data_IF_402121117282
#
_entry.id   IF_402121117282
#
_cell.length_a   1.000
_cell.length_b   1.000
_cell.length_c   1.000
_cell.angle_alpha   90.00
_cell.angle_beta   90.00
_cell.angle_gamma   90.00
#
_symmetry.space_group_name_H-M   'P 1'
#
loop_
_entity.id
_entity.type
_entity.pdbx_description
1 polymer ?
#
# COMPACT_ATOMS: atom_id res chain seq x y z
N UNK A 1 -13.91 -12.28 -16.51
CA UNK A 1 -13.39 -12.93 -15.30
C UNK A 1 -12.27 -12.45 -15.01
N UNK A 2 -12.52 -11.57 -14.26
CA UNK A 2 -11.35 -10.49 -13.81
C UNK A 2 -10.17 -11.72 -13.05
N UNK A 3 -9.23 -11.67 -13.29
CA UNK A 3 -8.24 -12.90 -12.42
C UNK A 3 -8.46 -11.85 -11.67
N UNK A 4 -8.46 -12.53 -9.70
CA UNK A 4 -8.34 -11.83 -8.56
C UNK A 4 -6.57 -11.92 -8.25
N UNK A 5 -5.87 -10.55 -8.61
CA UNK A 5 -4.78 -10.07 -8.27
C UNK A 5 -4.53 -11.01 -6.66
N UNK A 6 -3.62 -11.72 -6.21
CA UNK A 6 -3.63 -12.44 -5.01
C UNK A 6 -2.16 -12.34 -4.87
N UNK A 7 -1.54 -12.18 -3.66
CA UNK A 7 -0.43 -11.96 -2.67
C UNK A 7 0.62 -13.19 -2.68
N UNK A 8 1.31 -13.66 -3.21
CA UNK A 8 2.45 -14.62 -3.72
C UNK A 8 3.36 -14.63 -2.58
N UNK A 9 3.23 -15.04 -1.35
CA UNK A 9 4.74 -14.88 0.02
C UNK A 9 4.98 -16.04 0.18
N UNK A 10 3.99 -16.88 0.24
CA UNK A 10 4.15 -18.57 0.44
C UNK A 10 4.59 -18.90 2.29
N UNK A 11 5.74 -19.34 2.30
CA UNK A 11 5.91 -19.59 4.07
C UNK A 11 5.48 -18.29 4.70
N UNK A 12 5.81 -17.42 4.32
CA UNK A 12 5.67 -15.71 4.76
C UNK A 12 4.66 -15.27 5.31
N UNK A 13 3.35 -15.96 4.44
CA UNK A 13 1.98 -15.91 5.21
C UNK A 13 1.35 -15.85 6.59
N UNK A 14 1.75 -16.62 7.33
CA UNK A 14 1.54 -17.35 8.19
C UNK A 14 2.07 -16.03 9.14
N UNK A 15 3.53 -15.48 9.18
CA UNK A 15 4.21 -14.68 9.92
C UNK A 15 3.35 -13.37 9.57
N UNK A 16 2.91 -13.15 8.43
CA UNK A 16 2.40 -11.96 8.18
C UNK A 16 1.09 -11.64 8.56
N UNK A 17 0.22 -12.69 8.66
CA UNK A 17 -1.37 -12.64 9.36
C UNK A 17 -1.10 -12.07 10.98
N UNK A 18 0.01 -13.26 11.34
CA UNK A 18 0.07 -13.48 13.29
C UNK A 18 -0.08 -11.75 13.03
N UNK A 19 1.31 -11.27 12.46
CA UNK A 19 1.90 -9.46 12.78
C UNK A 19 0.40 -8.26 12.78
N UNK A 20 -0.53 -9.00 11.72
CA UNK A 20 -1.53 -8.51 11.30
C UNK A 20 -2.53 -8.60 12.45
N UNK A 21 -3.10 -9.80 12.76
CA UNK A 21 -3.48 -9.44 13.85
C UNK A 21 -3.19 -9.73 15.38
N UNK A 22 -2.19 -9.14 15.76
CA UNK A 22 -1.57 -8.54 16.51
C UNK A 22 -1.80 -6.96 16.50
N UNK A 23 -1.25 -6.13 15.17
CA UNK A 23 -1.74 -4.69 15.35
C UNK A 23 -3.52 -4.71 14.86
N UNK A 24 -3.85 -5.21 14.49
CA UNK A 24 -5.17 -4.90 14.48
C UNK A 24 -5.95 -5.05 15.61
N UNK A 25 -5.71 -6.13 16.53
CA UNK A 25 -6.48 -6.34 17.77
C UNK A 25 -5.75 -4.97 19.00
N UNK A 26 -4.56 -4.58 18.59
CA UNK A 26 -4.16 -3.04 19.04
C UNK A 26 -5.18 -1.72 18.97
N UNK A 27 -5.32 -1.79 17.39
CA UNK A 27 -6.44 -0.89 16.81
C UNK A 27 -7.40 -0.99 17.06
N UNK A 28 -7.82 -2.46 17.50
CA UNK A 28 -9.67 -2.18 17.92
C UNK A 28 -9.81 -1.83 19.34
N UNK A 29 -8.31 -2.68 20.40
CA UNK A 29 -8.46 -1.42 21.80
C UNK A 29 -8.99 -0.08 21.82
N UNK A 30 -8.06 0.49 20.68
CA UNK A 30 -7.91 2.00 20.72
C UNK A 30 -9.44 2.98 20.01
N UNK A 31 -10.47 2.15 19.84
CA UNK A 31 -11.30 2.29 18.79
C UNK A 31 -10.67 2.74 17.75
N UNK A 32 -9.74 2.20 16.75
CA UNK A 32 -9.62 3.25 15.99
C UNK A 32 -10.18 2.39 14.48
N UNK A 33 -10.73 2.54 13.28
CA UNK A 33 -11.43 2.05 12.76
C UNK A 33 -10.92 2.77 11.08
N UNK A 34 -11.83 2.33 10.10
CA UNK A 34 -11.25 2.93 8.84
C UNK A 34 -9.85 3.34 8.36
N UNK A 35 -8.88 1.88 8.75
CA UNK A 35 -7.53 1.72 8.24
C UNK A 35 -7.53 0.78 7.23
N UNK A 36 -6.34 1.49 6.44
CA UNK A 36 -6.18 0.66 4.58
C UNK A 36 -4.87 -0.34 5.33
N UNK A 37 -5.40 -1.03 4.38
CA UNK A 37 -3.49 -1.93 4.20
C UNK A 37 -2.95 -1.36 2.71
N UNK A 38 -1.78 -0.61 2.85
CA UNK A 38 -1.25 0.45 1.50
C UNK A 38 -0.31 -1.61 1.07
N UNK A 39 -0.61 -1.50 -0.29
CA UNK A 39 0.62 -2.50 -0.93
C UNK A 39 1.07 -2.06 -2.05
N UNK A 40 2.86 -2.02 -1.76
CA UNK A 40 3.46 -1.43 -2.96
C UNK A 40 3.91 -2.95 -3.68
N UNK A 41 3.71 -3.08 -4.93
CA UNK A 41 4.39 -3.70 -5.91
C UNK A 41 5.31 -3.73 -6.73
N UNK A 42 6.60 -4.32 -6.61
CA UNK A 42 7.61 -3.95 -7.25
C UNK A 42 7.83 -5.36 -7.66
N UNK A 43 7.61 -5.15 -10.11
CA UNK A 43 8.24 -6.33 -10.79
C UNK A 43 9.79 -5.79 -10.82
N UNK A 44 10.18 -7.15 -10.38
CA UNK A 44 11.99 -6.71 -10.97
C UNK A 44 12.23 -7.40 -11.94
N UNK A 45 11.29 -7.71 -12.54
CA UNK A 45 11.68 -8.32 -14.45
C UNK A 45 11.08 -7.24 -15.03
N UNK A 46 9.90 -6.54 -15.02
CA UNK A 46 9.86 -4.96 -15.22
C UNK A 46 11.33 -4.28 -15.27
N UNK A 47 11.70 -4.18 -13.88
CA UNK A 47 12.90 -3.22 -12.92
C UNK A 47 13.93 -3.48 -13.87
N UNK A 48 14.23 -4.37 -14.33
CA UNK A 48 15.70 -5.20 -15.23
C UNK A 48 15.31 -4.98 -16.41
N UNK A 49 14.39 -5.10 -17.05
CA UNK A 49 13.98 -4.58 -18.31
C UNK A 49 14.19 -2.96 -18.87
N UNK A 50 13.53 -2.28 -17.88
CA UNK A 50 14.10 -0.89 -18.01
C UNK A 50 15.29 -0.25 -17.70
N UNK A 51 15.60 -0.62 -16.58
CA UNK A 51 16.89 -0.64 -16.17
C UNK A 51 17.91 -1.05 -17.86
N UNK A 52 17.77 -2.17 -18.38
CA UNK A 52 18.67 -2.34 -20.05
C UNK A 52 18.39 -1.53 -21.16
N UNK A 53 17.16 -0.82 -20.95
CA UNK A 53 16.81 -0.05 -22.20
C UNK A 53 17.33 1.56 -21.65
N UNK A 54 17.29 1.66 -20.57
CA UNK A 54 17.83 3.28 -20.13
C UNK A 54 19.53 3.10 -20.27
N UNK A 55 20.18 1.63 -20.38
CA UNK A 55 21.71 1.63 -20.78
C UNK A 55 21.90 1.86 -22.47
N UNK A 56 21.02 1.56 -23.29
CA UNK A 56 20.57 1.61 -24.50
C UNK A 56 20.71 2.64 -24.96
N UNK A 57 20.30 3.80 -24.40
CA UNK A 57 19.56 4.93 -24.93
C UNK A 57 20.96 5.83 -24.49
N UNK A 58 21.47 5.36 -23.72
CA UNK A 58 22.79 6.42 -23.45
C UNK A 58 24.05 6.65 -24.58
N UNK A 59 23.65 5.25 -25.43
CA UNK A 59 24.84 5.35 -26.02
C UNK A 59 24.63 5.76 -27.67
N UNK A 60 23.69 6.29 -27.98
CA UNK A 60 23.44 7.25 -29.24
C UNK A 60 22.46 7.91 -29.24
N UNK A 61 23.06 9.39 -28.79
CA UNK A 61 22.41 10.53 -28.70
C UNK A 61 23.89 11.99 -28.33
N UNK A 62 25.08 11.47 -29.41
CA UNK A 62 25.81 12.58 -29.21
C UNK A 62 25.59 13.08 -30.77
N UNK A 63 24.53 13.28 -31.01
CA UNK A 63 24.35 14.62 -31.59
C UNK A 63 23.41 15.69 -31.50
N UNK A 64 23.31 16.67 -32.01
CA UNK A 64 22.87 18.33 -31.77
C UNK A 64 21.32 18.42 -32.35
N UNK A 65 20.44 18.58 -31.89
CA UNK A 65 18.89 19.52 -32.30
C UNK A 65 17.50 18.76 -32.14
N UNK A 66 17.35 19.49 -30.84
CA UNK A 66 15.55 19.72 -30.72
C UNK A 66 15.67 20.50 -29.22
N UNK A 67 15.61 21.88 -30.07
CA UNK A 67 14.63 22.95 -29.16
C UNK A 67 13.29 22.79 -28.80
N UNK A 68 12.78 23.05 -27.72
CA UNK A 68 11.68 23.65 -27.13
C UNK A 68 11.40 23.98 -25.45
N UNK A 69 11.64 25.56 -25.55
CA UNK A 69 11.15 26.77 -24.88
C UNK A 69 11.81 26.76 -23.48
N UNK A 70 13.06 27.31 -23.25
CA UNK A 70 13.59 28.28 -22.17
C UNK A 70 12.24 28.56 -21.78
N UNK A 71 11.89 29.05 -20.22
CA UNK A 71 11.77 29.48 -19.88
C UNK A 71 12.21 30.21 -18.83
N UNK A 72 13.44 31.21 -19.21
CA UNK A 72 13.85 32.25 -18.57
C UNK A 72 12.99 33.12 -17.98
N UNK A 73 13.02 33.08 -16.29
CA UNK A 73 12.18 33.95 -15.93
C UNK A 73 12.49 33.92 -14.71
N UNK A 74 13.81 34.60 -13.84
CA UNK A 74 14.05 34.82 -12.72
C UNK A 74 14.05 34.28 -11.56
N UNK A 75 14.85 34.36 -10.38
CA UNK A 75 15.28 34.22 -9.21
C UNK A 75 13.60 34.18 -8.38
N UNK A 76 13.47 32.52 -8.12
CA UNK A 76 12.74 32.45 -7.35
C UNK A 76 12.20 30.69 -6.83
N UNK A 77 12.76 30.59 -5.79
CA UNK A 77 13.09 29.47 -4.73
C UNK A 77 11.75 28.33 -5.55
N UNK A 78 12.14 27.25 -6.46
CA UNK A 78 11.42 25.87 -6.68
C UNK A 78 11.50 24.98 -5.88
N UNK A 79 11.16 24.97 -4.57
CA UNK A 79 10.60 23.50 -3.63
C UNK A 79 9.67 23.61 -3.84
N UNK A 80 9.06 23.21 -5.32
CA UNK A 80 7.22 22.74 -5.46
C UNK A 80 7.24 21.46 -6.40
N UNK A 81 8.12 21.28 -6.86
CA UNK A 81 8.05 19.65 -7.15
C UNK A 81 8.55 18.45 -6.20
N UNK A 82 7.98 17.36 -6.21
CA UNK A 82 8.39 16.24 -5.32
C UNK A 82 9.83 16.06 -5.98
N UNK A 83 10.88 15.64 -5.31
CA UNK A 83 12.24 15.35 -5.78
C UNK A 83 12.26 13.96 -7.00
N UNK A 84 12.37 14.66 -8.05
CA UNK A 84 12.11 13.06 -9.42
C UNK A 84 12.82 12.07 -8.69
N UNK A 85 11.93 10.93 -9.33
CA UNK A 85 12.14 9.27 -8.15
C UNK A 85 13.52 9.26 -8.76
N UNK A 86 14.73 9.00 -7.79
CA UNK A 86 15.96 8.79 -8.35
C UNK A 86 15.75 7.48 -9.46
N UNK A 87 16.38 8.34 -10.22
CA UNK A 87 16.42 7.44 -11.85
C UNK A 87 17.83 6.80 -11.88
N UNK A 88 17.63 5.17 -11.77
CA UNK A 88 18.58 4.38 -11.83
C UNK A 88 19.18 3.90 -10.36
N UNK A 89 17.87 3.65 -8.91
CA UNK A 89 18.44 2.65 -8.17
C UNK A 89 18.20 1.47 -8.41
N UNK A 90 18.68 0.79 -9.15
CA UNK A 90 18.44 -0.60 -9.44
C UNK A 90 18.39 -1.41 -8.30
N UNK A 91 16.86 -1.86 -7.58
CA UNK A 91 16.56 -2.79 -6.31
C UNK A 91 16.69 -3.85 -6.24
N UNK A 92 18.02 -4.50 -6.13
CA UNK A 92 18.46 -5.69 -6.28
C UNK A 92 18.30 -6.75 -5.38
N UNK A 93 18.11 -6.13 -4.25
CA UNK A 93 17.95 -7.28 -3.34
C UNK A 93 17.24 -6.06 -2.07
N UNK A 94 16.54 -6.59 -1.21
CA UNK A 94 15.84 -6.40 0.12
C UNK A 94 16.57 -6.56 1.21
N UNK A 95 16.88 -5.12 1.47
CA UNK A 95 18.09 -4.73 2.75
C UNK A 95 16.74 -4.65 4.10
N UNK A 96 16.81 -5.21 4.41
CA UNK A 96 15.77 -5.94 5.70
C UNK A 96 16.11 -4.53 7.05
N UNK A 97 16.91 -4.13 6.88
CA UNK A 97 17.05 -2.72 8.03
C UNK A 97 16.54 -1.68 7.57
N UNK A 98 16.56 -1.45 6.28
CA UNK A 98 15.77 -0.35 5.37
C UNK A 98 14.62 -0.78 5.18
N UNK A 99 14.38 -1.89 4.46
CA UNK A 99 13.42 -2.51 3.91
C UNK A 99 11.91 -3.07 4.46
N UNK A 100 11.51 -2.63 5.82
CA UNK A 100 11.63 -3.39 6.85
C UNK A 100 9.77 -3.17 6.76
N UNK A 101 9.20 -3.06 5.58
CA UNK A 101 7.96 -3.52 4.83
C UNK A 101 8.18 -4.43 4.30
N UNK A 102 9.17 -4.79 3.55
CA UNK A 102 9.44 -5.56 2.04
C UNK A 102 9.19 -7.53 2.34
N UNK A 103 8.31 -7.93 1.60
CA UNK A 103 8.02 -9.28 1.82
C UNK A 103 8.75 -10.15 0.24
N UNK A 104 9.76 -10.44 0.20
CA UNK A 104 9.74 -10.80 -1.31
C UNK A 104 8.48 -12.09 -1.82
N UNK A 105 8.15 -12.22 -2.68
CA UNK A 105 7.57 -13.31 -3.32
C UNK A 105 7.84 -14.53 -3.43
N UNK A 106 6.70 -15.34 -3.74
CA UNK A 106 7.24 -16.78 -4.37
C UNK A 106 8.50 -16.67 -5.97
N UNK A 107 9.06 -17.83 -5.60
CA UNK A 107 10.47 -17.31 -6.73
C UNK A 107 9.88 -17.42 -8.30
N UNK A 108 8.41 -17.57 -8.42
CA UNK A 108 7.95 -18.18 -9.48
C UNK A 108 7.54 -16.70 -10.50
N UNK A 109 7.81 -15.72 -9.17
CA UNK A 109 6.82 -14.24 -9.47
C UNK A 109 7.47 -13.34 -10.17
N UNK A 110 8.68 -13.49 -8.84
CA UNK A 110 9.73 -12.26 -8.84
C UNK A 110 9.09 -10.78 -8.60
N UNK A 111 8.54 -10.53 -7.85
CA UNK A 111 8.06 -9.47 -7.02
C UNK A 111 8.44 -9.24 -5.80
N UNK A 112 8.70 -8.19 -5.22
CA UNK A 112 9.00 -7.26 -3.64
C UNK A 112 7.37 -6.86 -3.22
N UNK A 113 6.85 -7.07 -2.40
CA UNK A 113 5.70 -6.97 -1.66
C UNK A 113 5.84 -5.60 -0.55
N UNK A 114 5.85 -4.53 -0.62
CA UNK A 114 5.87 -3.42 0.58
C UNK A 114 4.62 -3.02 0.97
N UNK A 115 4.17 -4.11 2.48
CA UNK A 115 3.01 -4.08 3.65
C UNK A 115 2.62 -2.97 4.69
N UNK A 116 1.92 -2.22 4.38
CA UNK A 116 2.21 -1.24 5.48
C UNK A 116 0.62 -1.26 6.00
N UNK A 117 -0.05 -1.00 7.15
CA UNK A 117 -1.50 -0.47 7.73
C UNK A 117 -1.03 0.80 8.06
N UNK A 118 -2.41 1.89 7.00
CA UNK A 118 -2.07 3.62 7.05
C UNK A 118 -3.43 3.47 7.10
N UNK A 119 -3.36 5.28 7.87
CA UNK A 119 -4.80 5.28 7.99
C UNK A 119 -5.11 5.58 9.63
N UNK A 120 -4.01 5.04 10.45
CA UNK A 120 -4.35 4.88 11.90
C UNK A 120 -5.30 5.72 12.71
N UNK A 121 -5.50 7.21 12.73
CA UNK A 121 -5.77 8.25 13.43
C UNK A 121 -6.99 8.50 13.59
N UNK A 122 -7.74 7.73 12.80
CA UNK A 122 -9.72 7.56 12.87
C UNK A 122 -10.10 6.79 13.94
N UNK A 123 -10.32 7.63 14.44
CA UNK A 123 -11.09 7.16 15.99
C UNK A 123 -12.58 7.29 16.13
N UNK A 124 -13.16 6.12 16.54
CA UNK A 124 -14.28 5.97 16.45
C UNK A 124 -15.03 6.51 17.94
N UNK A 125 -15.55 7.90 17.35
CA UNK A 125 -16.36 8.41 18.26
C UNK A 125 -17.02 8.27 18.96
N UNK A 126 -17.73 8.75 20.22
CA UNK A 126 -19.73 8.26 21.37
C UNK A 126 -20.37 9.10 19.80
N UNK A 127 -19.72 9.82 19.18
CA UNK A 127 -20.84 10.14 18.48
C UNK A 127 -21.45 9.29 17.07
N UNK A 128 -20.55 8.05 16.83
CA UNK A 128 -21.07 7.18 15.81
C UNK A 128 -21.51 5.96 16.97
N UNK A 129 -21.55 6.12 18.06
CA UNK A 129 -22.49 5.11 19.18
C UNK A 129 -23.86 5.75 19.06
N UNK A 130 -23.83 7.26 19.45
CA UNK A 130 -25.20 7.74 19.39
C UNK A 130 -26.13 7.29 18.32
N UNK A 131 -25.24 7.55 16.82
CA UNK A 131 -25.81 7.02 15.53
C UNK A 131 -26.29 6.12 15.44
N UNK A 132 -25.54 4.62 15.85
CA UNK A 132 -25.71 3.20 16.09
C UNK A 132 -26.68 2.80 16.99
N UNK A 133 -26.88 4.08 17.99
CA UNK A 133 -28.05 3.59 18.94
C UNK A 133 -29.66 3.81 18.67
N UNK A 134 -29.22 4.82 17.77
CA UNK A 134 -30.46 5.89 17.30
C UNK A 134 -31.26 4.84 16.18
N UNK A 135 -29.97 4.13 15.02
CA UNK A 135 -30.42 3.40 14.36
C UNK A 135 -31.27 2.02 14.47
N UNK A 136 -30.57 1.62 15.40
CA UNK A 136 -31.00 -0.02 16.09
C UNK A 136 -32.53 0.24 16.98
N UNK A 137 -32.49 0.83 17.57
CA UNK A 137 -34.14 1.91 17.60
C UNK A 137 -35.03 1.99 16.69
N UNK A 138 -34.84 2.68 15.09
CA UNK A 138 -35.51 2.99 14.16
C UNK A 138 -35.87 1.19 13.48
N UNK A 139 -34.67 0.39 13.09
CA UNK A 139 -34.84 0.03 12.51
C UNK A 139 -34.52 -1.73 12.88
N UNK A 140 -34.12 -2.02 14.11
CA UNK A 140 -34.40 -3.20 14.57
C UNK A 140 -32.78 -3.89 14.29
N UNK A 141 -32.41 -4.74 15.13
CA UNK A 141 -30.96 -5.28 15.74
C UNK A 141 -30.37 -5.83 14.44
N UNK A 142 -30.76 -6.17 12.93
CA UNK A 142 -30.49 -7.21 11.93
C UNK A 142 -30.33 -6.48 11.02
N UNK A 143 -29.31 -5.01 11.17
CA UNK A 143 -29.17 -4.31 9.75
C UNK A 143 -27.45 -4.24 9.52
N UNK A 144 -27.21 -5.79 8.96
CA UNK A 144 -25.97 -6.02 8.24
C UNK A 144 -25.96 -4.80 6.97
N UNK A 145 -25.03 -3.71 7.42
CA UNK A 145 -24.80 -2.98 6.37
C UNK A 145 -24.77 -1.54 6.86
N UNK A 146 -25.21 -1.37 7.64
CA UNK A 146 -24.95 0.43 8.65
C UNK A 146 -23.59 0.77 8.54
N UNK A 147 -22.91 1.55 7.40
CA UNK A 147 -21.77 1.88 7.53
C UNK A 147 -20.57 2.62 8.89
N UNK A 148 -21.62 2.31 9.88
CA UNK A 148 -20.81 2.51 11.55
C UNK A 148 -20.41 1.33 11.52
N UNK A 149 -20.25 0.35 11.52
CA UNK A 149 -19.51 -1.22 11.77
C UNK A 149 -18.81 -1.01 13.22
N UNK A 150 -19.20 -1.88 14.32
CA UNK A 150 -18.31 -1.68 15.57
C UNK A 150 -16.63 -1.89 14.98
N UNK A 151 -15.42 -1.61 15.83
CA UNK A 151 -14.43 -2.38 15.47
C UNK A 151 -13.92 -3.19 15.58
N UNK A 152 -14.56 -4.17 16.28
CA UNK A 152 -14.58 -5.41 16.38
C UNK A 152 -14.78 -5.89 15.04
N UNK A 153 -16.01 -5.69 14.13
CA UNK A 153 -16.85 -6.25 13.33
C UNK A 153 -15.82 -5.53 11.98
N UNK A 154 -14.98 -4.01 12.05
CA UNK A 154 -14.57 -4.29 11.22
C UNK A 154 -12.88 -4.93 11.31
N UNK A 155 -11.96 -5.19 12.35
CA UNK A 155 -10.88 -5.89 12.64
C UNK A 155 -11.31 -7.79 11.63
N UNK A 156 -12.43 -8.31 11.99
CA UNK A 156 -12.99 -9.06 11.82
C UNK A 156 -12.79 -8.90 10.06
N UNK A 157 -13.68 -8.13 9.34
CA UNK A 157 -14.21 -8.04 8.06
C UNK A 157 -12.44 -7.92 7.45
N UNK A 158 -11.60 -6.97 7.81
CA UNK A 158 -10.80 -7.24 8.04
C UNK A 158 -9.13 -7.87 7.25
N UNK A 159 -9.25 -9.02 8.60
CA UNK A 159 -8.83 -9.85 9.00
C UNK A 159 -8.82 -11.49 7.72
N UNK A 160 -10.38 -11.78 7.61
CA UNK A 160 -10.95 -12.29 6.59
C UNK A 160 -10.63 -11.94 5.25
N UNK A 161 -10.63 -10.51 4.77
CA UNK A 161 -9.85 -10.46 3.66
C UNK A 161 -8.48 -10.04 3.42
N UNK A 162 -8.15 -10.79 4.25
CA UNK A 162 -6.53 -10.75 4.38
C UNK A 162 -5.85 -11.85 4.01
N UNK A 163 -6.97 -13.03 4.81
CA UNK A 163 -6.18 -14.50 4.46
C UNK A 163 -6.82 -14.91 3.68
N UNK A 164 -7.99 -14.59 2.69
CA UNK A 164 -8.33 -14.85 1.03
C UNK A 164 -7.41 -13.63 -0.34
N UNK A 165 -6.76 -12.62 0.51
CA UNK A 165 -6.18 -12.07 -0.72
C UNK A 165 -4.35 -12.62 -0.55
N UNK A 166 -4.00 -13.07 0.51
CA UNK A 166 -2.67 -13.42 0.77
C UNK A 166 -2.76 -15.23 0.81
N UNK A 167 -1.85 -15.51 -0.28
CA UNK A 167 -1.32 -16.97 -0.83
C UNK A 167 -0.15 -17.29 -0.47
#
# INVERSE_FOLDING_TARGET
MKQKVKIEIGEAKTKLLDTLSSDVDLLTKLHIMDYSLLVGIHDCVRAEEEALQGENTQGTTRSENSESEECDSGERWTYNTPPDSPRGAQYKEVVYEVDIYAIPSVEERREIYFIAIIDVLTQYGVKKQAAKAAKTVKYGSNVDGISTCDPEQYAKRFLDFMDKAIE
#
